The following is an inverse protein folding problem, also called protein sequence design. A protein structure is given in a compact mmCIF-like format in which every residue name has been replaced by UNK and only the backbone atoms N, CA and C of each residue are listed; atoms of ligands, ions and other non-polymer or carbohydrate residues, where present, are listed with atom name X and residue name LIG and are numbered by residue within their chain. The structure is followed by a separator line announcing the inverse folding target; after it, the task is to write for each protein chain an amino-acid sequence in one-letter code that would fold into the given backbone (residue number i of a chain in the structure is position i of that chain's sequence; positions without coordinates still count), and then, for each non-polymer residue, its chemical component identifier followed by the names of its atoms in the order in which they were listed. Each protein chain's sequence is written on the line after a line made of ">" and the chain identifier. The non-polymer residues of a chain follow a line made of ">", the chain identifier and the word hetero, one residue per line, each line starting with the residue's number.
data_IF_837842471761
#
_entry.id   IF_837842471761
#
_cell.length_a   1.000
_cell.length_b   1.000
_cell.length_c   1.000
_cell.angle_alpha   90.00
_cell.angle_beta   90.00
_cell.angle_gamma   90.00
#
_symmetry.space_group_name_H-M   'P 1'
#
loop_
_entity.id
_entity.type
_entity.pdbx_description
1 polymer ?
#
# COMPACT_ATOMS: atom_id res chain seq x y z
N UNK A 1 -37.50 -43.28 -37.74
CA UNK A 1 -36.93 -42.37 -36.29
C UNK A 1 -35.77 -42.19 -35.85
N UNK A 2 -34.92 -43.75 -36.17
CA UNK A 2 -33.12 -43.29 -35.42
C UNK A 2 -32.54 -42.20 -35.78
N UNK A 3 -32.57 -42.03 -37.48
CA UNK A 3 -31.72 -40.68 -37.84
C UNK A 3 -32.48 -39.07 -36.90
N UNK A 4 -33.71 -39.15 -36.26
CA UNK A 4 -34.05 -37.74 -35.68
C UNK A 4 -34.01 -38.26 -34.18
N UNK A 5 -32.76 -38.87 -33.72
CA UNK A 5 -32.65 -39.16 -31.95
C UNK A 5 -31.24 -38.93 -32.37
N UNK A 6 -30.11 -39.21 -33.47
CA UNK A 6 -28.62 -38.79 -33.22
C UNK A 6 -28.43 -37.58 -33.81
N UNK A 7 -29.13 -36.80 -34.85
CA UNK A 7 -29.34 -35.23 -35.14
C UNK A 7 -29.09 -34.49 -33.63
N UNK A 8 -30.35 -34.48 -32.66
CA UNK A 8 -30.23 -34.20 -31.06
C UNK A 8 -29.39 -33.76 -30.53
N UNK A 9 -28.32 -35.26 -30.10
CA UNK A 9 -27.19 -34.89 -29.47
C UNK A 9 -26.10 -34.18 -29.92
N UNK A 10 -25.28 -34.14 -31.75
CA UNK A 10 -25.03 -33.20 -32.27
C UNK A 10 -25.63 -31.80 -32.41
N UNK A 11 -26.69 -31.92 -32.12
CA UNK A 11 -27.28 -29.89 -32.59
C UNK A 11 -26.77 -29.87 -31.00
N UNK A 12 -26.90 -30.07 -29.68
CA UNK A 12 -26.62 -29.80 -28.40
C UNK A 12 -24.97 -30.33 -28.37
N UNK A 13 -23.78 -30.53 -28.58
CA UNK A 13 -22.85 -30.53 -28.47
C UNK A 13 -21.87 -29.47 -29.51
N UNK A 14 -23.03 -28.91 -30.36
CA UNK A 14 -22.57 -27.97 -31.42
C UNK A 14 -22.89 -26.54 -30.73
N UNK A 15 -24.07 -26.80 -29.79
CA UNK A 15 -24.59 -25.59 -29.14
C UNK A 15 -23.75 -24.91 -27.85
N UNK A 16 -23.24 -26.36 -27.17
CA UNK A 16 -22.69 -26.25 -25.99
C UNK A 16 -21.07 -25.81 -26.09
N UNK A 17 -20.63 -26.17 -27.22
CA UNK A 17 -19.41 -25.85 -28.03
C UNK A 17 -19.68 -24.34 -28.29
N UNK A 18 -20.07 -23.65 -29.22
CA UNK A 18 -20.56 -22.65 -29.54
C UNK A 18 -20.85 -21.61 -28.19
N UNK A 19 -21.26 -21.68 -26.77
CA UNK A 19 -21.82 -21.22 -26.21
C UNK A 19 -20.28 -21.27 -25.02
N UNK A 20 -19.17 -22.25 -24.85
CA UNK A 20 -17.82 -22.14 -24.32
C UNK A 20 -17.28 -21.78 -24.73
N UNK A 21 -17.18 -21.48 -26.31
CA UNK A 21 -16.24 -20.63 -26.65
C UNK A 21 -16.75 -19.14 -27.37
N UNK A 22 -18.09 -18.50 -26.88
CA UNK A 22 -18.62 -17.56 -26.28
C UNK A 22 -18.08 -16.78 -25.07
N UNK A 23 -17.89 -18.03 -24.00
CA UNK A 23 -17.87 -17.93 -22.50
C UNK A 23 -16.28 -17.43 -22.65
N UNK A 24 -15.00 -17.92 -23.53
CA UNK A 24 -13.71 -18.14 -23.71
C UNK A 24 -13.52 -16.85 -23.87
N UNK A 25 -14.24 -16.01 -25.07
CA UNK A 25 -13.99 -14.63 -25.92
C UNK A 25 -14.61 -13.87 -24.74
N UNK A 26 -15.08 -13.88 -23.66
CA UNK A 26 -15.85 -13.00 -23.01
C UNK A 26 -15.21 -13.04 -22.00
N UNK A 27 -14.79 -13.84 -21.31
CA UNK A 27 -13.07 -14.52 -20.94
C UNK A 27 -11.80 -13.25 -20.60
N UNK A 28 -11.82 -13.51 -22.15
CA UNK A 28 -10.42 -12.83 -22.39
C UNK A 28 -10.60 -11.55 -22.61
N UNK A 29 -11.52 -10.60 -23.09
CA UNK A 29 -11.67 -9.93 -23.50
C UNK A 29 -12.13 -9.00 -22.15
N UNK A 30 -12.70 -9.58 -20.37
CA UNK A 30 -12.68 -9.17 -19.62
C UNK A 30 -11.19 -9.20 -18.92
N UNK A 31 -10.51 -10.04 -18.98
CA UNK A 31 -8.77 -10.01 -18.75
C UNK A 31 -8.21 -8.94 -19.38
N UNK A 32 -7.99 -8.83 -20.67
CA UNK A 32 -7.31 -7.42 -21.09
C UNK A 32 -8.18 -6.39 -20.86
N UNK A 33 -9.02 -5.97 -20.52
CA UNK A 33 -10.00 -4.64 -19.86
C UNK A 33 -9.07 -4.24 -18.58
N UNK A 34 -8.65 -5.47 -17.46
CA UNK A 34 -8.57 -5.28 -16.45
C UNK A 34 -6.89 -5.42 -16.16
N UNK A 35 -6.22 -6.15 -16.98
CA UNK A 35 -4.69 -6.30 -17.36
C UNK A 35 -3.93 -4.64 -16.59
N UNK A 36 -4.34 -3.44 -17.90
CA UNK A 36 -3.93 -2.51 -17.58
C UNK A 36 -3.83 -1.87 -16.15
N UNK A 37 -5.17 -1.64 -15.83
CA UNK A 37 -5.69 -1.11 -14.51
C UNK A 37 -4.79 -1.91 -12.76
N UNK A 38 -4.48 -3.32 -13.07
CA UNK A 38 -3.78 -4.06 -12.60
C UNK A 38 -2.24 -4.00 -12.19
N UNK A 39 -1.88 -3.83 -13.59
CA UNK A 39 -0.01 -3.50 -13.78
C UNK A 39 0.17 -1.71 -13.27
N UNK A 40 -0.79 -1.18 -13.55
CA UNK A 40 -0.75 0.58 -12.40
C UNK A 40 -0.67 0.14 -11.15
N UNK A 41 -2.09 -0.69 -10.86
CA UNK A 41 -2.44 -0.39 -9.10
C UNK A 41 -1.09 -1.12 -8.70
N UNK A 42 -0.12 -2.47 -9.45
CA UNK A 42 0.72 -2.93 -8.70
C UNK A 42 2.15 -2.57 -8.39
N UNK A 43 2.03 -1.42 -9.67
CA UNK A 43 3.18 -0.52 -9.55
C UNK A 43 3.08 0.64 -8.22
N UNK A 44 1.83 1.05 -8.37
CA UNK A 44 1.77 2.22 -6.93
C UNK A 44 1.52 1.66 -5.66
N UNK A 45 1.30 0.43 -5.54
CA UNK A 45 1.35 -0.37 -4.71
C UNK A 45 2.86 -1.29 -3.82
N UNK A 46 3.68 -0.95 -4.69
CA UNK A 46 5.12 -0.92 -4.95
C UNK A 46 6.34 0.31 -4.50
N UNK A 47 5.56 1.35 -5.15
CA UNK A 47 5.96 2.53 -4.73
C UNK A 47 5.53 3.19 -3.16
N UNK A 48 4.30 2.90 -3.23
CA UNK A 48 3.67 3.11 -1.84
C UNK A 48 4.05 2.03 -0.52
N UNK A 49 4.87 1.06 -0.37
CA UNK A 49 5.45 0.26 0.27
C UNK A 49 6.77 0.44 0.22
N UNK A 50 7.68 0.77 -0.80
CA UNK A 50 8.85 1.72 -0.18
C UNK A 50 8.87 2.59 0.58
N UNK A 51 7.97 3.57 0.17
CA UNK A 51 7.64 4.54 1.30
C UNK A 51 7.68 4.37 2.16
N UNK A 52 6.76 3.47 2.66
CA UNK A 52 6.28 3.18 4.08
C UNK A 52 7.90 2.29 4.83
N UNK A 53 8.52 1.46 4.22
CA UNK A 53 9.88 0.95 4.55
C UNK A 53 11.05 2.10 4.68
N UNK A 54 10.75 3.47 3.89
CA UNK A 54 11.89 4.13 3.58
C UNK A 54 11.40 5.00 5.24
N UNK A 55 9.84 5.00 5.58
CA UNK A 55 10.18 6.27 6.64
C UNK A 55 9.92 5.36 7.94
N UNK A 56 9.81 4.01 7.96
CA UNK A 56 10.21 3.24 9.10
C UNK A 56 11.80 2.89 9.22
N UNK A 57 12.32 2.93 8.28
CA UNK A 57 14.03 2.78 8.44
C UNK A 57 14.38 4.22 8.98
N UNK A 58 14.09 5.30 8.58
CA UNK A 58 14.30 6.39 9.22
C UNK A 58 13.51 6.80 10.28
N UNK A 59 12.95 6.29 10.94
CA UNK A 59 11.91 6.88 12.16
C UNK A 59 12.65 6.00 13.28
N UNK A 60 12.90 4.56 13.01
CA UNK A 60 13.79 3.39 13.65
C UNK A 60 14.77 4.13 14.39
N UNK A 61 15.88 4.87 13.64
CA UNK A 61 16.93 5.36 13.67
C UNK A 61 16.83 6.90 14.85
N UNK A 62 16.13 7.45 14.54
CA UNK A 62 15.72 8.57 15.06
C UNK A 62 14.77 8.25 16.68
N UNK A 63 14.41 7.09 16.62
CA UNK A 63 13.58 6.63 17.84
C UNK A 63 15.35 5.96 18.92
N UNK A 64 16.06 5.65 18.21
CA UNK A 64 17.09 5.04 18.84
C UNK A 64 18.42 5.86 19.41
N UNK A 65 18.43 7.22 18.82
CA UNK A 65 19.31 7.81 18.92
C UNK A 65 19.42 9.24 19.57
N UNK A 66 19.89 9.99 19.87
CA UNK A 66 19.93 11.81 20.58
C UNK A 66 20.39 12.25 19.03
N UNK A 67 19.57 12.54 18.07
CA UNK A 67 20.30 12.80 16.90
C UNK A 67 20.09 14.79 17.21
N UNK A 68 21.21 15.29 16.40
CA UNK A 68 20.94 16.75 16.07
C UNK A 68 19.68 17.19 15.15
N UNK A 69 18.93 18.44 15.59
CA UNK A 69 18.04 18.79 14.87
C UNK A 69 17.62 18.73 13.27
N UNK A 70 18.86 19.30 13.15
CA UNK A 70 19.35 19.35 11.56
C UNK A 70 19.49 18.33 10.98
N UNK A 71 19.76 17.03 11.59
CA UNK A 71 20.00 16.07 10.61
C UNK A 71 18.63 15.54 10.68
N UNK A 72 18.45 15.39 11.75
CA UNK A 72 16.73 15.00 12.43
C UNK A 72 15.70 15.21 10.94
N UNK A 73 15.64 16.63 10.67
CA UNK A 73 15.33 17.41 9.81
C UNK A 73 15.48 16.89 8.20
N UNK A 74 16.48 16.69 8.07
CA UNK A 74 17.35 16.42 6.50
C UNK A 74 16.62 14.83 6.46
N UNK A 75 17.24 14.15 7.56
CA UNK A 75 16.33 12.11 7.42
C UNK A 75 15.23 12.34 6.70
N UNK A 76 14.03 13.00 8.05
CA UNK A 76 12.82 13.10 7.56
C UNK A 76 12.27 13.57 6.30
N UNK A 77 12.46 15.00 5.72
CA UNK A 77 12.62 15.59 4.79
C UNK A 77 12.79 14.86 3.12
N UNK A 78 14.33 14.81 3.69
CA UNK A 78 15.10 14.69 2.32
C UNK A 78 15.46 13.41 2.34
N UNK A 79 16.02 12.32 3.47
CA UNK A 79 16.80 11.27 3.31
C UNK A 79 15.39 10.12 2.93
N UNK A 80 14.26 10.54 3.41
CA UNK A 80 13.06 9.43 3.24
C UNK A 80 12.79 9.38 1.27
N UNK A 81 12.46 10.50 0.93
CA UNK A 81 12.62 9.85 -0.67
C UNK A 81 14.15 9.33 -1.09
N UNK A 82 14.95 9.35 -0.63
CA UNK A 82 16.44 8.79 -0.86
C UNK A 82 16.14 7.13 -0.76
N UNK A 83 15.72 6.59 0.16
CA UNK A 83 15.49 5.68 0.80
C UNK A 83 14.04 4.79 -0.13
N UNK A 84 13.16 5.66 0.17
CA UNK A 84 11.88 5.09 -1.14
C UNK A 84 12.66 5.14 -2.12
N UNK A 85 13.77 5.83 -3.19
CA UNK A 85 14.25 5.51 -4.33
C UNK A 85 15.09 4.20 -4.14
N UNK A 86 15.78 4.28 -2.68
CA UNK A 86 16.28 2.60 -2.95
C UNK A 86 15.79 1.57 -2.87
N UNK A 87 14.69 1.63 -2.29
CA UNK A 87 13.21 0.42 -2.19
C UNK A 87 13.13 0.22 -3.19
N UNK A 88 12.99 0.92 -3.99
CA UNK A 88 12.27 0.81 -5.49
C UNK A 88 12.97 0.18 -6.21
N UNK A 89 14.21 1.05 -6.64
CA UNK A 89 15.42 0.30 -7.24
C UNK A 89 15.88 -1.14 -6.98
N UNK A 90 15.71 -1.65 -5.60
CA UNK A 90 16.40 -2.88 -5.00
C UNK A 90 16.60 -3.90 -6.32
N UNK A 91 15.23 -4.47 -6.28
CA UNK A 91 15.29 -5.11 -7.26
C UNK A 91 15.98 -5.54 -8.90
N UNK A 92 16.21 -3.83 -9.27
CA UNK A 92 17.04 -3.86 -10.59
C UNK A 92 18.54 -3.58 -9.99
N UNK A 93 19.11 -3.47 -8.93
CA UNK A 93 20.21 -2.51 -8.48
C UNK A 93 19.95 -3.57 -6.75
N UNK A 94 20.87 -4.93 -6.68
CA UNK A 94 21.23 -5.18 -5.28
C UNK A 94 21.95 -4.33 -4.60
N UNK A 95 21.83 -4.32 -3.32
CA UNK A 95 22.33 -3.30 -2.64
C UNK A 95 21.54 -1.73 -2.31
N UNK A 96 21.60 -1.52 -2.74
CA UNK A 96 20.55 0.11 -3.16
C UNK A 96 20.21 0.42 -1.73
N UNK A 97 19.66 -0.39 -0.84
CA UNK A 97 18.90 0.08 -0.07
C UNK A 97 20.19 -0.34 1.44
N UNK A 98 21.05 -1.22 1.60
CA UNK A 98 22.23 -1.40 2.05
C UNK A 98 22.65 -0.49 2.20
N UNK A 99 23.26 0.44 0.59
CA UNK A 99 24.21 1.51 0.50
C UNK A 99 23.61 2.64 0.76
N UNK A 100 22.52 3.08 0.75
CA UNK A 100 21.28 4.20 1.20
C UNK A 100 21.41 4.27 2.96
N UNK A 101 21.20 3.05 3.77
CA UNK A 101 21.22 2.86 5.08
C UNK A 101 22.26 3.35 5.96
N UNK A 102 23.80 2.37 5.34
CA UNK A 102 24.69 2.85 5.70
C UNK A 102 25.50 3.96 5.42
N UNK A 103 24.93 4.89 4.67
CA UNK A 103 25.55 6.36 4.46
C UNK A 103 24.35 7.51 5.66
N UNK A 104 23.09 6.72 5.87
CA UNK A 104 22.56 7.37 7.01
C UNK A 104 22.71 7.23 8.07
N UNK A 105 23.77 6.21 8.62
CA UNK A 105 23.86 5.54 9.79
C UNK A 105 25.45 6.19 9.80
N UNK A 106 26.14 6.48 8.95
CA UNK A 106 27.88 7.48 8.87
C UNK A 106 27.24 8.68 8.79
N UNK A 107 25.91 9.47 8.65
CA UNK A 107 25.37 10.43 8.73
C UNK A 107 25.71 10.74 10.57
N UNK A 108 24.31 10.00 10.86
CA UNK A 108 24.00 10.21 12.25
C UNK A 108 25.16 9.95 13.14
N UNK A 109 26.23 9.18 12.61
CA UNK A 109 27.14 9.18 13.84
C UNK A 109 28.68 10.14 13.45
N UNK A 110 28.50 10.87 12.48
CA UNK A 110 29.46 11.78 12.04
C UNK A 110 28.87 13.43 12.72
N UNK A 111 27.77 13.29 13.14
CA UNK A 111 27.20 14.53 14.05
C UNK A 111 27.32 14.47 15.43
N UNK A 112 27.45 13.03 16.09
CA UNK A 112 27.90 12.95 17.19
C UNK A 112 28.65 13.45 18.21
N UNK A 113 28.90 13.67 19.13
CA UNK A 113 30.35 14.24 20.00
C UNK A 113 31.25 13.09 19.83
N UNK A 114 32.92 13.43 20.29
CA UNK A 114 33.71 12.49 19.74
C UNK A 114 34.87 12.86 20.93
N UNK A 115 34.74 11.65 21.49
CA UNK A 115 34.89 12.41 22.70
C UNK A 115 36.91 11.87 22.58
N UNK A 116 37.08 11.34 22.09
CA UNK A 116 38.63 10.69 21.83
C UNK A 116 38.87 11.38 20.78
N UNK A 117 40.67 11.13 20.25
CA UNK A 117 41.36 11.76 18.79
C UNK A 117 41.11 10.50 17.95
N UNK A 118 40.87 8.94 18.37
CA UNK A 118 41.06 8.33 17.36
C UNK A 118 39.68 8.31 16.68
N UNK A 119 38.40 8.78 17.42
CA UNK A 119 36.90 8.92 17.07
C UNK A 119 36.78 10.14 15.80
N UNK A 120 37.75 11.06 16.54
CA UNK A 120 38.07 12.05 15.35
C UNK A 120 38.53 11.68 14.14
N UNK A 121 39.94 11.35 14.30
CA UNK A 121 40.16 10.53 13.42
C UNK A 121 39.61 9.84 12.30
N UNK A 122 38.93 8.78 13.18
CA UNK A 122 38.22 7.96 12.12
C UNK A 122 36.89 8.71 11.52
N UNK A 123 36.52 9.92 11.77
CA UNK A 123 35.78 11.01 11.66
C UNK A 123 36.08 12.00 10.36
N UNK A 124 37.47 12.13 10.29
CA UNK A 124 37.95 13.18 9.15
C UNK A 124 38.32 12.00 7.87
N UNK A 125 38.56 10.55 8.42
CA UNK A 125 38.69 9.54 7.35
C UNK A 125 37.38 9.19 6.80
N UNK A 126 36.46 8.61 6.77
CA UNK A 126 35.04 8.53 6.60
C UNK A 126 33.97 9.68 5.47
N UNK A 127 34.36 10.85 6.37
CA UNK A 127 33.88 12.45 5.82
C UNK A 127 33.40 12.22 4.35
N UNK A 128 35.01 11.96 3.70
CA UNK A 128 34.88 12.03 2.52
C UNK A 128 34.37 10.71 1.23
N UNK A 129 34.15 10.15 1.82
CA UNK A 129 33.08 8.92 1.60
C UNK A 129 31.81 8.51 1.87
N UNK A 130 31.41 9.04 2.95
CA UNK A 130 30.13 9.36 3.09
C UNK A 130 29.38 10.78 2.51
N UNK A 131 30.26 11.83 2.02
CA UNK A 131 29.58 13.24 1.00
C UNK A 131 29.93 12.54 -0.24
N UNK A 132 30.31 11.85 -0.66
CA UNK A 132 30.32 11.75 -1.71
C UNK A 132 29.12 10.70 -1.94
N UNK A 133 28.96 9.79 -1.08
CA UNK A 133 27.64 8.72 -1.15
C UNK A 133 26.53 9.90 -0.97
N UNK A 134 26.05 11.15 -0.33
CA UNK A 134 25.07 11.54 0.16
C UNK A 134 25.17 12.59 -1.09
N UNK A 135 26.16 13.04 -2.11
CA UNK A 135 25.77 13.69 -2.91
C UNK A 135 25.34 12.80 -4.18
N UNK A 136 25.68 11.42 -4.14
CA UNK A 136 25.00 10.50 -5.45
C UNK A 136 23.75 10.52 -5.31
N UNK A 137 22.90 10.19 -4.01
CA UNK A 137 22.26 10.20 -3.66
C UNK A 137 21.28 11.44 -3.67
N UNK A 138 21.25 11.98 -3.42
CA UNK A 138 20.90 13.61 -3.27
C UNK A 138 20.66 14.03 -5.02
N UNK A 139 21.67 13.58 -6.17
CA UNK A 139 21.42 13.81 -7.58
C UNK A 139 20.83 13.01 -8.10
N UNK A 140 20.45 11.92 -7.39
CA UNK A 140 19.48 10.73 -8.24
C UNK A 140 17.78 10.78 -7.70
N UNK A 141 17.70 11.82 -6.86
CA UNK A 141 16.55 12.50 -5.94
C UNK A 141 16.30 13.99 -6.83
N UNK A 142 17.27 14.43 -7.19
CA UNK A 142 17.14 15.56 -8.13
C UNK A 142 17.15 16.93 -7.13
N UNK A 143 17.68 16.47 -6.42
CA UNK A 143 17.84 17.88 -5.03
C UNK A 143 18.85 18.88 -5.22
N UNK A 144 19.20 20.03 -6.26
CA UNK A 144 20.05 20.52 -6.61
C UNK A 144 20.04 21.87 -6.06
N UNK A 145 19.20 22.11 -5.46
CA UNK A 145 18.93 23.86 -5.06
C UNK A 145 19.51 24.73 -4.18
N UNK A 146 19.45 25.42 -3.64
CA UNK A 146 20.05 26.36 -2.88
C UNK A 146 19.99 25.65 -1.56
N UNK A 147 18.79 24.83 -1.47
CA UNK A 147 18.86 24.76 0.40
C UNK A 147 20.01 23.62 0.32
N UNK A 148 19.78 22.78 -0.53
CA UNK A 148 21.24 21.71 -0.10
C UNK A 148 22.27 22.13 0.26
N UNK A 149 22.69 23.51 -0.57
CA UNK A 149 24.22 24.19 -0.29
C UNK A 149 24.26 24.55 1.56
N UNK A 150 22.96 25.82 1.87
CA UNK A 150 23.04 25.44 2.96
C UNK A 150 22.95 24.27 4.28
N UNK A 151 22.43 23.62 3.52
CA UNK A 151 22.41 22.09 4.42
C UNK A 151 23.77 21.73 4.77
N UNK A 152 24.68 21.75 3.80
CA UNK A 152 25.99 20.67 3.51
C UNK A 152 27.38 21.70 4.30
N UNK A 153 27.01 23.39 4.34
CA UNK A 153 27.15 24.32 5.02
C UNK A 153 27.22 24.19 6.41
N UNK A 154 26.09 23.99 7.23
CA UNK A 154 25.80 24.03 8.69
C UNK A 154 26.03 22.35 8.88
N UNK A 155 26.06 21.30 7.88
CA UNK A 155 27.05 20.06 8.51
C UNK A 155 28.31 20.24 8.61
N UNK A 156 29.46 21.20 7.63
CA UNK A 156 30.45 21.55 7.97
C UNK A 156 30.90 21.63 9.03
N UNK A 157 29.60 22.69 9.65
CA UNK A 157 30.23 23.79 10.49
C UNK A 157 30.18 22.76 12.12
N UNK A 158 29.19 21.93 11.75
CA UNK A 158 29.00 20.84 12.64
C UNK A 158 30.07 20.06 13.06
N UNK A 159 30.58 19.66 11.96
CA UNK A 159 32.07 18.77 12.13
C UNK A 159 33.19 19.79 12.67
N UNK A 160 33.34 20.92 11.95
CA UNK A 160 34.08 21.69 12.53
C UNK A 160 34.30 22.08 13.92
N UNK A 161 32.96 21.89 14.25
CA UNK A 161 32.74 22.42 16.30
C UNK A 161 33.44 20.85 16.86
N UNK A 162 32.58 19.68 16.42
CA UNK A 162 33.31 18.47 16.85
C UNK A 162 34.57 18.63 16.98
N UNK A 163 35.46 18.89 15.80
CA UNK A 163 36.71 18.53 15.94
C UNK A 163 37.56 19.56 16.48
N UNK A 164 37.06 20.69 16.99
CA UNK A 164 37.72 21.81 17.52
C UNK A 164 37.27 21.60 18.95
N UNK A 165 36.22 20.80 19.50
CA UNK A 165 36.07 21.22 20.81
C UNK A 165 36.79 20.54 21.52
N UNK A 166 37.37 21.01 22.67
CA UNK A 166 38.04 20.56 23.99
C UNK A 166 38.09 18.93 23.91
N UNK A 167 38.77 17.93 24.40
CA UNK A 167 38.55 16.42 24.54
C UNK A 167 38.58 16.50 25.96
N UNK A 168 38.47 17.38 26.72
CA UNK A 168 37.71 17.35 27.93
C UNK A 168 36.68 18.06 28.09
N UNK A 169 35.83 17.61 27.63
CA UNK A 169 34.24 18.75 27.58
C UNK A 169 34.06 18.39 29.16
N UNK A 170 34.01 19.20 29.99
CA UNK A 170 33.51 19.07 31.25
C UNK A 170 32.18 17.99 31.57
N UNK A 171 31.85 17.60 32.64
CA UNK A 171 30.97 16.66 32.59
C UNK A 171 29.51 17.07 32.65
N UNK A 172 29.58 18.58 32.94
CA UNK A 172 28.44 19.46 33.06
C UNK A 172 28.00 19.85 31.60
N UNK A 173 29.05 20.06 30.72
CA UNK A 173 28.30 20.76 29.20
C UNK A 173 28.28 19.40 28.51
N UNK A 174 28.76 18.03 28.88
CA UNK A 174 28.01 16.56 28.29
C UNK A 174 26.69 16.37 28.69
N UNK A 175 26.36 17.19 30.06
CA UNK A 175 25.54 16.37 30.77
C UNK A 175 24.46 17.64 30.09
N UNK A 176 24.33 18.85 29.76
CA UNK A 176 23.52 19.83 29.55
C UNK A 176 23.12 19.88 27.80
N UNK A 177 24.12 19.11 26.84
CA UNK A 177 24.00 18.71 25.48
C UNK A 177 23.02 17.15 25.51
N UNK A 178 23.35 16.23 26.61
CA UNK A 178 22.60 15.14 26.73
C UNK A 178 20.73 15.65 27.20
N UNK A 179 20.39 16.63 27.92
CA UNK A 179 19.50 16.87 28.04
C UNK A 179 18.68 17.39 26.94
N UNK A 180 19.09 18.87 26.35
CA UNK A 180 18.57 19.32 25.50
C UNK A 180 17.95 18.10 24.18
N UNK A 181 19.17 17.31 24.18
CA UNK A 181 18.74 16.05 23.12
C UNK A 181 17.71 14.93 23.51
N UNK A 182 17.82 15.07 24.44
CA UNK A 182 16.75 14.14 25.41
C UNK A 182 15.35 14.56 25.50
N UNK A 183 15.22 16.28 25.63
CA UNK A 183 13.77 16.74 26.12
C UNK A 183 13.50 16.72 24.28
N UNK A 184 14.27 16.99 23.40
CA UNK A 184 13.69 16.73 21.59
C UNK A 184 13.45 15.38 21.60
N UNK A 185 13.97 14.54 21.73
CA UNK A 185 13.58 12.98 21.53
C UNK A 185 12.01 12.82 22.54
N UNK A 186 11.98 13.21 23.78
CA UNK A 186 10.68 12.80 24.57
C UNK A 186 9.37 13.82 23.91
N UNK A 187 10.04 14.69 23.34
CA UNK A 187 8.44 15.60 22.30
C UNK A 187 8.16 14.83 20.99
N UNK A 188 9.10 14.09 20.49
CA UNK A 188 8.55 13.76 19.70
C UNK A 188 8.02 12.05 19.74
N UNK A 189 8.37 11.73 21.05
CA UNK A 189 8.01 9.90 21.19
C UNK A 189 6.50 10.78 21.52
N UNK A 190 6.45 11.41 22.05
CA UNK A 190 4.93 11.75 22.39
C UNK A 190 3.87 11.98 21.30
N UNK A 191 4.56 12.46 20.50
CA UNK A 191 3.76 12.56 18.42
C UNK A 191 3.88 11.38 18.35
N UNK A 192 5.05 10.47 18.42
CA UNK A 192 4.70 9.07 17.98
C UNK A 192 3.69 8.33 18.50
N UNK A 193 3.21 8.05 19.76
CA UNK A 193 2.42 7.15 20.45
C UNK A 193 1.15 7.73 20.48
N UNK A 194 0.94 9.65 19.97
CA UNK A 194 0.15 9.86 19.66
C UNK A 194 -0.80 9.46 18.40
N UNK A 195 0.25 9.27 17.31
CA UNK A 195 -0.23 8.40 16.03
C UNK A 195 -0.67 7.38 15.89
N UNK A 196 0.14 6.43 16.64
CA UNK A 196 0.10 4.40 17.09
C UNK A 196 -1.27 4.83 17.65
N UNK A 197 -1.59 5.64 18.37
CA UNK A 197 -3.19 5.43 19.57
C UNK A 197 -4.12 5.51 18.39
N UNK A 198 -3.77 6.66 17.16
CA UNK A 198 -5.15 6.45 16.39
C UNK A 198 -4.99 5.66 15.11
N UNK A 199 -3.74 5.52 14.62
CA UNK A 199 -3.83 3.98 14.14
C UNK A 199 -4.83 3.02 14.29
N UNK A 200 -4.74 2.42 16.30
CA UNK A 200 -5.35 1.14 16.79
C UNK A 200 -6.64 1.96 16.92
N UNK A 201 -7.15 3.05 16.82
CA UNK A 201 -8.85 3.61 17.07
C UNK A 201 -9.15 2.95 15.75
N UNK A 202 -8.11 3.50 14.51
CA UNK A 202 -8.55 3.40 13.28
C UNK A 202 -8.77 1.92 12.88
N UNK A 203 -8.30 0.96 13.47
CA UNK A 203 -8.24 -0.54 12.78
C UNK A 203 -8.90 -1.47 13.83
N UNK A 204 -10.24 -0.46 15.08
CA UNK A 204 -11.33 -1.07 15.31
C UNK A 204 -12.73 -0.54 14.42
N UNK A 205 -12.48 0.03 13.44
CA UNK A 205 -13.10 0.68 12.84
C UNK A 205 -14.50 -0.46 11.95
N UNK A 206 -15.74 -0.74 12.15
CA UNK A 206 -16.57 -1.32 11.29
C UNK A 206 -16.19 -1.75 9.78
N UNK A 207 -16.04 -0.08 9.25
CA UNK A 207 -15.84 0.26 7.60
C UNK A 207 -14.52 -1.34 7.62
N UNK A 208 -13.34 -1.02 8.19
CA UNK A 208 -12.39 -1.49 8.06
C UNK A 208 -12.75 -3.16 8.38
N UNK A 209 -13.06 -3.72 9.26
CA UNK A 209 -13.68 -4.62 9.28
C UNK A 209 -14.56 -5.56 7.88
N UNK A 210 -15.58 -4.74 6.82
CA UNK A 210 -16.11 -5.24 6.71
C UNK A 210 -15.44 -4.65 4.47
N UNK A 211 -13.79 -3.96 4.83
CA UNK A 211 -13.52 -4.22 3.69
C UNK A 211 -12.52 -5.53 3.79
N UNK A 212 -12.33 -5.80 4.86
CA UNK A 212 -11.01 -6.73 5.37
C UNK A 212 -11.88 -8.13 4.28
N UNK A 213 -12.92 -8.47 4.35
CA UNK A 213 -13.78 -9.54 4.23
C UNK A 213 -13.67 -9.89 2.66
N UNK A 214 -13.79 -8.49 2.06
CA UNK A 214 -13.73 -8.72 0.55
C UNK A 214 -12.63 -9.18 -0.23
N UNK A 215 -13.50 -10.51 -1.09
CA UNK A 215 -12.34 -11.08 -2.15
C UNK A 215 -12.72 -10.78 -3.68
N UNK A 216 -11.82 -11.49 -4.21
CA UNK A 216 -12.01 -11.87 -5.71
C UNK A 216 -13.44 -12.21 -5.82
N UNK A 217 -13.75 -12.03 -6.84
CA UNK A 217 -15.60 -12.71 -7.08
C UNK A 217 -16.55 -11.86 -6.50
N UNK A 218 -16.36 -11.35 -5.03
CA UNK A 218 -17.12 -10.62 -4.80
C UNK A 218 -18.53 -9.31 -5.40
N UNK A 219 -19.45 -9.68 -5.02
CA UNK A 219 -20.33 -8.87 -6.01
C UNK A 219 -21.10 -7.54 -4.88
N UNK A 220 -20.80 -6.69 -5.13
CA UNK A 220 -21.01 -5.49 -4.03
C UNK A 220 -22.35 -4.27 -4.98
N UNK A 221 -22.99 -4.31 -4.08
CA UNK A 221 -24.15 -2.86 -4.93
C UNK A 221 -23.72 -1.88 -4.04
N UNK A 222 -23.59 -0.67 -5.39
CA UNK A 222 -23.30 0.96 -4.47
C UNK A 222 -24.63 1.48 -4.58
N UNK A 223 -25.17 2.38 -4.01
CA UNK A 223 -26.10 3.38 -3.89
C UNK A 223 -25.56 4.18 -4.15
N UNK A 224 -26.15 5.19 -5.55
CA UNK A 224 -25.61 7.01 -5.39
C UNK A 224 -26.66 7.35 -5.67
N UNK A 225 -26.94 8.74 -6.05
CA UNK A 225 -27.77 9.73 -6.52
C UNK A 225 -28.17 9.35 -7.80
N UNK A 226 -27.67 8.58 -8.87
CA UNK A 226 -28.01 7.94 -10.24
C UNK A 226 -28.37 6.30 -9.82
N UNK A 227 -29.33 6.15 -8.94
CA UNK A 227 -29.77 4.74 -8.93
C UNK A 227 -28.53 4.11 -7.98
N UNK A 228 -28.88 2.54 -8.14
CA UNK A 228 -28.28 1.13 -7.48
C UNK A 228 -27.10 0.57 -8.39
N UNK A 229 -26.11 0.32 -8.10
CA UNK A 229 -25.19 -0.18 -9.30
C UNK A 229 -24.41 -1.76 -9.13
N UNK A 230 -25.14 -2.85 -9.65
CA UNK A 230 -24.46 -4.11 -8.75
C UNK A 230 -22.49 -4.34 -9.98
N UNK A 231 -22.03 -4.76 -8.44
CA UNK A 231 -20.12 -4.69 -9.63
C UNK A 231 -19.84 -6.15 -8.99
N UNK A 232 -19.05 -6.54 -9.58
CA UNK A 232 -17.72 -7.57 -9.23
C UNK A 232 -16.26 -7.63 -8.95
N UNK A 233 -16.40 -7.95 -8.10
CA UNK A 233 -14.60 -7.11 -7.71
C UNK A 233 -13.64 -8.37 -8.37
N UNK A 234 -13.08 -7.83 -9.29
CA UNK A 234 -12.07 -8.64 -10.05
C UNK A 234 -10.96 -8.80 -9.70
N UNK A 235 -11.01 -8.20 -8.66
CA UNK A 235 -9.13 -7.78 -8.39
C UNK A 235 -9.04 -7.10 -6.85
N UNK A 236 -8.19 -7.51 -6.41
CA UNK A 236 -7.59 -6.49 -4.62
C UNK A 236 -6.26 -6.67 -4.61
N UNK A 237 -5.70 -5.64 -4.50
CA UNK A 237 -4.04 -5.20 -4.07
C UNK A 237 -3.74 -6.08 -3.12
N UNK A 238 -2.49 -6.73 -2.99
CA UNK A 238 -2.06 -7.07 -2.49
C UNK A 238 -2.10 -6.97 -0.84
N UNK A 239 -1.99 -5.71 -0.63
CA UNK A 239 -1.37 -4.77 0.44
C UNK A 239 -3.15 -4.25 0.73
N UNK A 240 -4.35 -4.48 -0.10
CA UNK A 240 -5.67 -4.38 0.20
C UNK A 240 -5.70 -2.53 -0.24
N UNK A 241 -5.07 -1.66 -0.65
CA UNK A 241 -5.08 -0.35 -0.97
C UNK A 241 -5.90 -0.01 -2.23
N UNK A 242 -5.90 -0.95 -3.27
CA UNK A 242 -6.74 -1.19 -4.29
C UNK A 242 -7.55 -2.13 -4.32
N UNK A 243 -9.04 -1.68 -5.12
CA UNK A 243 -9.75 -2.59 -5.48
C UNK A 243 -9.83 -2.62 -6.63
N UNK A 244 -10.48 -3.53 -7.98
CA UNK A 244 -10.82 -3.22 -9.11
C UNK A 244 -12.13 -4.21 -9.50
N UNK A 245 -12.81 -3.07 -9.52
CA UNK A 245 -14.13 -3.44 -9.73
C UNK A 245 -14.61 -3.87 -11.59
N UNK A 246 -15.57 -4.87 -11.96
CA UNK A 246 -16.02 -4.66 -13.18
C UNK A 246 -17.63 -4.88 -13.18
N UNK A 247 -18.05 -4.08 -13.86
CA UNK A 247 -20.04 -3.73 -13.84
C UNK A 247 -20.10 -5.00 -15.24
N UNK A 248 -21.78 -5.47 -14.72
CA UNK A 248 -22.01 -5.98 -15.35
C UNK A 248 -22.29 -5.14 -17.04
N UNK A 249 -21.64 -5.88 -18.24
CA UNK A 249 -21.81 -5.50 -19.61
C UNK A 249 -20.69 -4.89 -20.42
N UNK A 250 -20.50 -4.07 -21.05
CA UNK A 250 -19.48 -3.12 -21.88
C UNK A 250 -18.61 -2.22 -21.04
N UNK A 251 -19.42 -2.56 -19.66
CA UNK A 251 -18.92 -1.10 -18.85
C UNK A 251 -17.16 -1.75 -18.00
N UNK A 252 -16.51 -0.70 -18.55
CA UNK A 252 -14.88 -0.36 -18.56
C UNK A 252 -14.67 -0.91 -16.69
N UNK A 253 -13.74 -1.60 -16.33
CA UNK A 253 -12.92 -1.92 -15.30
C UNK A 253 -13.03 -0.66 -14.61
N UNK A 254 -12.73 -0.05 -12.91
CA UNK A 254 -12.30 0.47 -12.48
C UNK A 254 -12.05 0.39 -11.50
N UNK A 255 -11.13 1.43 -10.63
CA UNK A 255 -10.36 1.02 -9.53
C UNK A 255 -10.98 2.22 -8.78
N UNK A 256 -11.22 1.39 -7.10
CA UNK A 256 -11.25 2.60 -6.47
C UNK A 256 -10.45 1.69 -4.40
N UNK A 257 -9.91 3.20 -4.16
CA UNK A 257 -8.83 3.01 -3.28
C UNK A 257 -9.37 3.16 -2.09
N UNK A 258 -8.97 2.18 -1.08
CA UNK A 258 -9.57 1.39 0.49
C UNK A 258 -10.16 3.01 1.19
N UNK A 259 -9.28 3.74 0.86
CA UNK A 259 -10.36 4.75 1.69
C UNK A 259 -11.53 5.29 1.17
N UNK A 260 -11.99 5.29 -0.18
CA UNK A 260 -13.21 5.89 -0.90
C UNK A 260 -14.36 4.43 -0.21
N UNK A 261 -13.91 2.98 -0.53
CA UNK A 261 -14.64 1.63 0.04
C UNK A 261 -14.78 1.88 1.79
N UNK A 262 -13.97 2.89 2.54
CA UNK A 262 -14.14 2.77 3.82
C UNK A 262 -15.40 3.55 3.91
N UNK A 263 -15.38 5.12 3.41
CA UNK A 263 -16.25 6.33 3.69
C UNK A 263 -17.27 5.52 2.64
N UNK A 264 -17.78 4.76 1.81
CA UNK A 264 -18.49 4.08 1.55
C UNK A 264 -19.33 3.27 2.12
N UNK A 265 -18.48 2.11 2.76
CA UNK A 265 -18.89 1.29 4.30
C UNK A 265 -19.82 2.33 5.33
N UNK A 266 -19.12 2.88 5.62
CA UNK A 266 -19.35 4.23 7.07
C UNK A 266 -20.84 4.88 6.73
N UNK A 267 -20.92 5.55 5.32
CA UNK A 267 -21.87 5.64 4.71
C UNK A 267 -23.09 4.87 4.41
N UNK A 268 -23.16 3.79 4.39
CA UNK A 268 -23.83 2.93 4.00
C UNK A 268 -24.30 2.82 2.18
N UNK A 269 -23.55 3.63 1.86
CA UNK A 269 -23.74 3.60 0.39
C UNK A 269 -23.08 2.20 -0.30
N UNK A 270 -22.46 1.43 0.14
CA UNK A 270 -22.15 0.09 0.02
C UNK A 270 -22.57 -1.34 0.47
N UNK A 271 -23.15 -1.72 -0.22
CA UNK A 271 -23.37 -3.38 0.38
C UNK A 271 -22.87 -4.35 -0.28
N UNK A 272 -22.20 -5.12 0.44
CA UNK A 272 -22.05 -6.74 -0.09
C UNK A 272 -22.97 -7.75 -0.05
N UNK A 273 -22.69 -8.00 -1.33
CA UNK A 273 -24.13 -9.29 -2.23
C UNK A 273 -23.59 -10.15 -1.52
N UNK A 274 -24.63 -11.27 -0.89
CA UNK A 274 -24.25 -12.75 -0.07
C UNK A 274 -24.00 -13.18 -2.17
N UNK A 275 -23.64 -14.58 -2.35
CA UNK A 275 -23.55 -15.68 -3.61
C UNK A 275 -24.90 -16.01 -3.05
N UNK A 276 -25.63 -15.65 -4.12
CA UNK A 276 -27.28 -16.19 -4.19
C UNK A 276 -27.28 -17.66 -4.79
N UNK A 277 -26.32 -18.84 -4.06
CA UNK A 277 -26.47 -20.01 -4.64
C UNK A 277 -27.66 -20.44 -5.70
N UNK A 278 -27.44 -20.31 -7.43
CA UNK A 278 -28.41 -20.64 -8.26
C UNK A 278 -29.14 -21.61 -8.24
N UNK A 279 -28.66 -22.62 -7.21
CA UNK A 279 -29.44 -23.84 -6.87
C UNK A 279 -30.84 -23.47 -5.90
N UNK A 280 -31.30 -22.48 -5.34
CA UNK A 280 -32.21 -22.12 -4.25
C UNK A 280 -33.73 -21.70 -5.38
N UNK A 281 -33.06 -20.39 -6.38
CA UNK A 281 -34.46 -20.32 -7.26
C UNK A 281 -34.96 -21.16 -8.06
N UNK A 282 -34.07 -22.05 -8.33
CA UNK A 282 -34.96 -22.94 -10.09
C UNK A 282 -35.89 -24.00 -9.45
N UNK A 283 -35.44 -24.21 -8.23
CA UNK A 283 -36.08 -25.35 -7.25
C UNK A 283 -37.69 -24.66 -6.80
N UNK A 284 -37.84 -23.30 -6.31
CA UNK A 284 -39.01 -22.82 -5.68
C UNK A 284 -39.15 -22.54 -7.23
N UNK A 285 -39.34 -22.12 -8.41
CA UNK A 285 -40.38 -21.75 -9.26
C UNK A 285 -40.52 -23.29 -9.99
N UNK A 286 -39.61 -24.41 -9.77
CA UNK A 286 -40.29 -25.45 -10.28
C UNK A 286 -41.35 -26.53 -9.29
N UNK A 287 -41.00 -26.09 -8.15
CA UNK A 287 -42.05 -26.43 -6.84
C UNK A 287 -43.06 -25.66 -6.91
N UNK A 288 -43.63 -24.47 -7.73
CA UNK A 288 -44.64 -23.56 -8.04
C UNK A 288 -45.53 -24.17 -8.92
N UNK A 289 -44.79 -24.79 -9.83
CA UNK A 289 -45.38 -24.87 -11.28
C UNK A 289 -46.47 -26.46 -11.21
N UNK A 290 -45.70 -27.22 -9.91
CA UNK A 290 -46.62 -28.49 -9.68
C UNK A 290 -47.84 -28.47 -8.80
N UNK A 291 -48.32 -27.28 -8.64
CA UNK A 291 -49.39 -27.30 -7.43
C UNK A 291 -50.79 -27.03 -8.12
N UNK A 292 -51.25 -26.79 -9.29
CA UNK A 292 -51.94 -25.82 -10.08
C UNK A 292 -52.32 -27.03 -11.41
N UNK A 293 -51.92 -28.42 -11.37
CA UNK A 293 -52.73 -29.15 -11.92
C UNK A 293 -53.08 -30.61 -11.34
N UNK A 294 -53.76 -30.39 -11.03
CA UNK A 294 -54.62 -32.12 -10.71
C UNK A 294 -56.07 -32.08 -11.03
N UNK A 295 -56.40 -32.37 -12.32
CA UNK A 295 -58.13 -31.76 -13.08
C UNK A 295 -58.44 -33.44 -12.86
N UNK A 296 -58.96 -33.78 -11.14
CA UNK A 296 -59.89 -34.84 -10.89
C UNK A 296 -60.98 -34.75 -9.89
N UNK A 297 -62.09 -34.68 -9.83
CA UNK A 297 -63.20 -35.25 -9.13
C UNK A 297 -64.43 -33.72 -9.50
N UNK A 298 -64.87 -33.86 -10.23
CA UNK A 298 -66.34 -33.42 -9.93
C UNK A 298 -67.09 -33.87 -11.71
N UNK A 299 -67.92 -35.00 -11.28
CA UNK A 299 -68.98 -34.94 -12.10
C UNK A 299 -69.76 -35.00 -13.56
N UNK A 300 -70.31 -35.92 -14.02
CA UNK A 300 -71.55 -36.05 -14.79
C UNK A 300 -71.17 -37.09 -15.60
N UNK A 301 -72.67 -38.23 -15.62
CA UNK A 301 -73.71 -38.43 -15.14
C UNK A 301 -74.83 -39.52 -16.18
N UNK A 302 -75.17 -40.22 -15.30
CA UNK A 302 -75.78 -41.74 -15.27
C UNK A 302 -76.81 -42.56 -14.60
#
# INVERSE_FOLDING_TARGET
>A
DKVRHEARPEAFAAAVAELEASIAEREQLQADAIAGPIAQATRQEKAAAASRSARKAVALRLAGEQVVALVATFLEQRWTPVLTLAYTIEESKPGAVDNATRAMDDLIWSVKPKATQEERKALIKRLPGLLTTLNKWLDATGWQDAERLQFFAALAECHASIVRAPIELSPERQLELAVEAAQQDALRRIAQEQAAIADEEAALDPAASALAVLVRGMRVEFSGASGVRKLRLAWVSPLRTLFIFSGAGRQEAFSLPAERLLDAFRTGSIRVLAAEGVVGRVLTQAAGESAMNDPSLAAQAG
#
